data_IF_515917196644
#
_entry.id   IF_515917196644
#
_cell.length_a   1.000
_cell.length_b   1.000
_cell.length_c   1.000
_cell.angle_alpha   90.00
_cell.angle_beta   90.00
_cell.angle_gamma   90.00
#
_symmetry.space_group_name_H-M   'P 1'
#
loop_
_entity.id
_entity.type
_entity.pdbx_description
1 polymer ?
#
# COMPACT_ATOMS: atom_id res chain seq x y z
N UNK A 1 -4.19 1.51 32.55
CA UNK A 1 -4.90 1.10 31.28
C UNK A 1 -4.69 -0.47 31.61
N UNK A 2 -5.73 -1.24 31.54
CA UNK A 2 -6.02 -2.16 31.85
C UNK A 2 -5.29 -2.91 31.00
N UNK A 3 -4.32 -4.07 30.89
CA UNK A 3 -4.15 -4.71 29.75
C UNK A 3 -4.70 -5.23 28.62
N UNK A 4 -4.13 -5.35 27.06
CA UNK A 4 -5.19 -5.38 26.46
C UNK A 4 -5.37 -7.08 25.89
N UNK A 5 -6.47 -7.97 26.28
CA UNK A 5 -6.68 -9.09 26.08
C UNK A 5 -6.48 -8.94 24.60
N UNK A 6 -5.44 -9.65 23.92
CA UNK A 6 -5.35 -10.55 22.53
C UNK A 6 -6.34 -11.46 22.69
N UNK A 7 -7.57 -11.58 21.67
CA UNK A 7 -8.21 -12.91 22.05
C UNK A 7 -8.95 -13.41 20.42
N UNK A 8 -7.49 -14.36 20.20
CA UNK A 8 -7.68 -14.63 18.42
C UNK A 8 -8.90 -15.41 17.84
N UNK A 9 -9.85 -16.12 19.07
CA UNK A 9 -10.46 -16.83 18.72
C UNK A 9 -12.03 -16.20 18.93
N UNK A 10 -12.20 -14.76 19.09
CA UNK A 10 -13.40 -13.74 19.25
C UNK A 10 -14.53 -13.98 18.48
N UNK A 11 -15.18 -14.92 18.60
CA UNK A 11 -16.28 -15.12 17.39
C UNK A 11 -17.15 -13.96 17.41
N UNK A 12 -17.34 -12.65 18.16
CA UNK A 12 -18.27 -11.23 17.99
C UNK A 12 -17.60 -10.79 16.92
N UNK A 13 -16.25 -10.65 16.96
CA UNK A 13 -15.29 -10.08 15.95
C UNK A 13 -15.44 -10.46 14.64
N UNK A 14 -15.16 -12.12 14.57
CA UNK A 14 -15.48 -12.25 13.36
C UNK A 14 -16.81 -12.59 12.88
N UNK A 15 -18.14 -12.49 13.40
CA UNK A 15 -18.91 -12.23 12.42
C UNK A 15 -19.47 -11.20 11.90
N UNK A 16 -18.64 -9.87 12.92
CA UNK A 16 -18.87 -8.60 12.65
C UNK A 16 -18.25 -8.28 11.30
N UNK A 17 -16.93 -9.22 11.30
CA UNK A 17 -16.48 -8.93 9.84
C UNK A 17 -17.04 -9.53 8.92
N UNK A 18 -17.26 -10.25 9.17
CA UNK A 18 -17.96 -11.46 8.39
C UNK A 18 -19.16 -10.98 7.51
N UNK A 19 -19.77 -10.56 8.59
CA UNK A 19 -21.63 -9.64 7.68
C UNK A 19 -20.39 -8.39 7.02
N UNK A 20 -19.73 -7.35 7.51
CA UNK A 20 -19.11 -6.57 6.75
C UNK A 20 -19.01 -6.84 5.25
N UNK A 21 -18.05 -8.05 5.09
CA UNK A 21 -17.69 -8.27 4.12
C UNK A 21 -18.80 -8.92 3.20
N UNK A 22 -19.89 -9.91 3.73
CA UNK A 22 -20.81 -10.17 2.82
C UNK A 22 -21.59 -9.11 2.55
N UNK A 23 -22.15 -7.92 3.21
CA UNK A 23 -22.74 -6.68 2.98
C UNK A 23 -21.81 -6.18 1.80
N UNK A 24 -20.70 -6.31 1.90
CA UNK A 24 -19.49 -5.69 0.41
C UNK A 24 -19.75 -6.50 -0.47
N UNK A 25 -19.61 -7.47 -0.24
CA UNK A 25 -19.85 -8.55 -1.67
C UNK A 25 -21.19 -8.26 -2.32
N UNK A 26 -22.20 -8.48 -1.76
CA UNK A 26 -23.66 -7.85 -2.08
C UNK A 26 -23.62 -6.76 -2.82
N UNK A 27 -22.91 -5.28 -2.50
CA UNK A 27 -22.70 -4.53 -3.18
C UNK A 27 -22.20 -4.36 -4.79
N UNK A 28 -21.00 -5.45 -4.33
CA UNK A 28 -20.76 -5.66 -5.84
C UNK A 28 -19.63 -4.16 -6.24
N UNK A 29 -18.44 -4.95 -7.34
CA UNK A 29 -18.12 -3.66 -7.75
C UNK A 29 -19.07 -2.48 -8.33
N UNK A 30 -19.05 -1.08 -8.12
CA UNK A 30 -19.51 -0.02 -8.51
C UNK A 30 -18.67 0.84 -9.10
N UNK A 31 -18.78 1.09 -10.61
CA UNK A 31 -18.12 2.09 -11.32
C UNK A 31 -18.66 3.58 -11.11
N UNK A 32 -18.22 4.54 -11.29
CA UNK A 32 -19.33 5.98 -10.75
C UNK A 32 -18.47 7.20 -11.93
N UNK A 33 -18.78 7.32 -13.18
CA UNK A 33 -18.24 7.81 -14.11
C UNK A 33 -18.56 9.65 -13.91
N UNK A 34 -17.78 10.40 -14.30
CA UNK A 34 -17.88 12.08 -14.04
C UNK A 34 -16.88 12.27 -15.24
N UNK A 35 -17.52 12.64 -16.39
CA UNK A 35 -17.28 13.14 -17.59
C UNK A 35 -16.23 11.55 -18.28
N UNK A 36 -15.13 11.96 -18.67
CA UNK A 36 -13.89 11.26 -18.64
C UNK A 36 -13.28 10.31 -17.86
N UNK A 37 -13.85 10.23 -16.26
CA UNK A 37 -13.19 10.18 -15.19
C UNK A 37 -13.84 8.96 -15.10
N UNK A 38 -13.38 7.75 -14.77
CA UNK A 38 -13.93 6.48 -14.59
C UNK A 38 -13.35 6.38 -13.29
N UNK A 39 -14.09 5.53 -12.05
CA UNK A 39 -13.95 5.37 -10.55
C UNK A 39 -14.49 4.31 -10.60
N UNK A 40 -13.45 3.15 -10.01
CA UNK A 40 -14.13 2.01 -9.43
C UNK A 40 -13.72 1.75 -8.05
N UNK A 41 -14.61 1.31 -7.59
CA UNK A 41 -15.38 1.46 -6.08
C UNK A 41 -15.49 -0.47 -5.88
N UNK A 42 -14.20 -0.83 -5.43
CA UNK A 42 -13.92 -2.32 -5.00
C UNK A 42 -14.63 -2.47 -3.91
N UNK A 43 -15.44 -4.08 -3.75
CA UNK A 43 -16.12 -4.96 -2.42
C UNK A 43 -15.48 -4.24 -1.35
N UNK A 44 -13.81 -4.62 -1.39
CA UNK A 44 -12.69 -4.49 -0.40
C UNK A 44 -13.06 -2.81 0.09
N UNK A 45 -13.02 -2.08 -0.26
CA UNK A 45 -13.60 -0.80 0.12
C UNK A 45 -14.43 -0.43 0.59
N UNK A 46 -15.68 -0.87 0.30
CA UNK A 46 -17.30 -1.44 1.23
C UNK A 46 -16.68 -1.75 2.73
N UNK A 47 -16.12 -2.89 2.33
CA UNK A 47 -15.96 -3.62 3.73
C UNK A 47 -15.18 -2.98 4.47
N UNK A 48 -13.98 -2.07 4.35
CA UNK A 48 -13.34 -1.22 5.25
C UNK A 48 -13.91 -0.37 5.86
N UNK A 49 -15.05 0.70 4.75
CA UNK A 49 -15.91 1.46 5.32
C UNK A 49 -16.45 1.18 6.52
N UNK A 50 -17.50 0.29 6.36
CA UNK A 50 -18.62 -0.92 7.36
C UNK A 50 -17.35 -0.85 8.41
N UNK A 51 -16.25 -1.40 8.71
CA UNK A 51 -15.69 -1.66 9.42
C UNK A 51 -15.37 -0.80 10.67
N UNK A 52 -14.75 0.68 9.56
CA UNK A 52 -14.68 1.76 10.60
C UNK A 52 -15.68 2.87 11.21
N UNK A 53 -16.66 2.35 10.02
CA UNK A 53 -17.88 2.97 11.55
C UNK A 53 -18.48 2.20 12.41
N UNK A 54 -18.61 1.05 11.93
CA UNK A 54 -18.30 0.24 13.41
C UNK A 54 -17.82 0.30 14.78
N UNK A 55 -16.59 0.78 14.29
CA UNK A 55 -15.58 1.46 15.07
C UNK A 55 -16.20 2.59 15.79
N UNK A 56 -16.16 3.62 15.09
CA UNK A 56 -16.34 4.75 15.20
C UNK A 56 -17.40 5.26 15.67
N UNK A 57 -18.82 4.67 14.99
CA UNK A 57 -20.44 5.15 16.03
C UNK A 57 -20.56 4.29 16.70
N UNK A 58 -19.65 3.05 17.17
CA UNK A 58 -20.17 1.60 17.90
C UNK A 58 -21.44 1.62 18.24
N UNK A 59 -22.23 1.17 16.75
CA UNK A 59 -23.30 0.56 16.43
C UNK A 59 -23.28 -0.74 17.41
N UNK A 60 -22.01 -1.19 17.28
CA UNK A 60 -21.88 -2.44 17.92
C UNK A 60 -21.14 -2.77 19.19
N UNK A 61 -21.54 -2.64 20.69
CA UNK A 61 -21.52 -2.09 21.96
C UNK A 61 -19.78 -3.28 21.81
N UNK A 62 -19.44 -3.99 21.75
CA UNK A 62 -18.52 -4.70 21.70
C UNK A 62 -17.24 -4.35 20.75
N UNK A 63 -17.45 -3.69 19.78
CA UNK A 63 -16.05 -3.63 18.83
C UNK A 63 -15.69 -2.05 19.69
N UNK A 64 -14.33 -2.83 20.25
CA UNK A 64 -13.62 -1.60 20.96
C UNK A 64 -12.11 -1.63 20.67
N UNK A 65 -11.08 -0.98 21.36
CA UNK A 65 -10.33 -0.53 21.33
C UNK A 65 -9.14 -2.09 20.95
N UNK A 66 -9.85 -2.92 21.88
CA UNK A 66 -9.25 -4.62 22.50
C UNK A 66 -9.42 -5.17 21.27
N UNK A 67 -10.69 -5.18 20.34
CA UNK A 67 -10.88 -5.93 19.27
C UNK A 67 -10.22 -5.50 18.41
N UNK A 68 -9.91 -3.99 17.99
CA UNK A 68 -9.22 -3.40 16.93
C UNK A 68 -7.77 -3.68 17.27
N UNK A 69 -7.12 -3.96 18.16
CA UNK A 69 -5.84 -4.56 18.09
C UNK A 69 -5.82 -5.93 18.32
N UNK A 70 -6.68 -6.68 18.45
CA UNK A 70 -7.23 -8.34 18.26
C UNK A 70 -7.04 -8.12 16.70
N UNK A 71 -8.14 -8.04 16.03
CA UNK A 71 -8.11 -7.72 14.23
C UNK A 71 -6.55 -6.99 13.72
N UNK A 72 -5.76 -6.05 14.50
CA UNK A 72 -4.51 -5.69 13.58
C UNK A 72 -3.17 -6.69 13.91
N UNK A 73 -3.61 -7.88 14.91
CA UNK A 73 -2.72 -8.88 15.46
C UNK A 73 -3.24 -10.12 14.43
N UNK A 74 -4.42 -10.46 14.32
CA UNK A 74 -5.25 -11.66 12.96
C UNK A 74 -4.54 -11.37 11.97
N UNK A 75 -4.92 -10.14 11.34
CA UNK A 75 -4.00 -9.68 9.93
C UNK A 75 -2.96 -9.90 9.62
N UNK A 76 -2.17 -9.74 10.58
CA UNK A 76 -0.35 -10.05 10.69
C UNK A 76 -0.18 -11.56 10.24
N UNK A 77 -0.91 -12.06 11.33
CA UNK A 77 -0.79 -13.77 11.04
C UNK A 77 -1.53 -14.43 9.79
N UNK A 78 -2.38 -13.77 9.78
CA UNK A 78 -3.65 -13.91 8.25
C UNK A 78 -2.55 -13.92 7.23
N UNK A 79 -2.03 -12.69 6.59
CA UNK A 79 -1.24 -12.50 5.81
C UNK A 79 0.44 -13.26 5.97
N UNK A 80 0.51 -13.72 7.18
CA UNK A 80 2.08 -14.54 7.27
C UNK A 80 1.79 -15.51 5.86
N UNK A 81 0.75 -16.19 5.88
CA UNK A 81 0.72 -17.56 4.75
C UNK A 81 0.99 -16.95 3.31
N UNK A 82 -0.03 -15.79 3.52
CA UNK A 82 0.63 -15.34 1.28
C UNK A 82 2.12 -14.37 1.44
N UNK A 83 2.57 -14.01 2.39
CA UNK A 83 4.27 -13.85 2.70
C UNK A 83 5.16 -14.96 2.26
N UNK A 84 4.24 -16.05 2.54
CA UNK A 84 4.96 -17.00 2.35
C UNK A 84 4.82 -17.65 1.01
N UNK A 85 3.67 -17.75 0.24
CA UNK A 85 3.28 -18.16 -1.16
C UNK A 85 4.02 -16.93 -1.86
N UNK A 86 4.26 -16.05 -1.97
CA UNK A 86 4.67 -14.49 -2.38
C UNK A 86 5.79 -14.64 -2.60
N UNK A 87 6.66 -15.31 -1.86
CA UNK A 87 8.44 -15.50 -1.38
C UNK A 87 9.06 -16.81 -1.92
N UNK A 88 8.00 -17.79 -1.81
CA UNK A 88 8.40 -19.63 -2.85
C UNK A 88 8.03 -18.72 -4.39
N UNK A 89 7.52 -18.26 -4.77
CA UNK A 89 6.92 -17.90 -6.17
C UNK A 89 7.71 -17.21 -6.62
N UNK A 90 8.12 -15.74 -5.79
CA UNK A 90 9.61 -15.17 -5.86
C UNK A 90 10.45 -15.87 -6.31
N UNK A 91 10.96 -16.66 -5.55
CA UNK A 91 11.80 -17.62 -5.54
C UNK A 91 12.33 -18.44 -6.59
N UNK A 92 11.48 -19.11 -6.54
CA UNK A 92 11.17 -20.06 -8.09
C UNK A 92 11.21 -19.28 -9.39
N UNK A 93 10.90 -17.97 -9.54
CA UNK A 93 11.23 -17.31 -10.65
C UNK A 93 12.59 -16.32 -10.93
N UNK A 94 13.20 -16.96 -9.95
CA UNK A 94 14.29 -15.55 -10.37
C UNK A 94 14.89 -15.85 -11.43
N UNK A 95 15.22 -17.08 -12.55
CA UNK A 95 15.73 -16.88 -13.62
C UNK A 95 15.03 -15.76 -14.45
N UNK A 96 13.57 -15.59 -14.39
CA UNK A 96 12.58 -15.02 -15.22
C UNK A 96 12.86 -13.77 -14.76
N UNK A 97 13.52 -13.34 -13.49
CA UNK A 97 13.92 -11.62 -13.18
C UNK A 97 14.98 -11.60 -13.57
N UNK A 98 16.06 -12.55 -13.87
CA UNK A 98 17.52 -12.34 -14.39
C UNK A 98 17.51 -12.21 -15.28
N UNK A 99 16.29 -12.67 -16.50
CA UNK A 99 15.94 -12.47 -17.82
C UNK A 99 14.59 -11.34 -17.94
N UNK A 100 14.22 -11.21 -16.80
CA UNK A 100 13.40 -9.50 -16.96
C UNK A 100 14.00 -8.32 -17.43
N UNK A 101 14.02 -8.17 -18.73
CA UNK A 101 14.70 -7.06 -19.82
C UNK A 101 14.83 -5.73 -18.87
N UNK A 102 15.67 -5.02 -19.53
CA UNK A 102 16.00 -3.47 -18.61
C UNK A 102 14.57 -2.40 -18.23
N UNK A 103 13.58 -2.80 -19.02
CA UNK A 103 11.96 -2.48 -18.80
C UNK A 103 11.19 -2.97 -17.50
N UNK A 104 11.50 -3.92 -17.30
CA UNK A 104 10.99 -4.62 -15.92
C UNK A 104 11.61 -4.18 -14.67
N UNK A 105 12.96 -3.67 -14.83
CA UNK A 105 13.68 -3.05 -13.71
C UNK A 105 13.36 -1.71 -13.55
N UNK A 106 13.19 -1.00 -14.58
CA UNK A 106 12.81 0.64 -14.98
C UNK A 106 11.10 0.17 -14.17
N UNK A 107 10.33 -0.14 -14.79
CA UNK A 107 8.79 -0.18 -13.85
C UNK A 107 9.45 -0.12 -12.23
N UNK A 108 10.29 -0.71 -11.54
CA UNK A 108 10.76 -0.73 -10.19
C UNK A 108 10.99 0.59 -9.74
N UNK A 109 11.97 1.26 -10.79
CA UNK A 109 12.20 2.60 -10.18
C UNK A 109 11.28 3.66 -9.99
N UNK A 110 9.72 3.10 -10.44
CA UNK A 110 8.68 3.73 -10.33
C UNK A 110 8.35 4.54 -8.63
N UNK A 111 9.03 3.31 -7.64
CA UNK A 111 8.77 2.62 -6.69
C UNK A 111 9.79 4.21 -5.86
N UNK A 112 10.68 4.65 -6.13
CA UNK A 112 11.45 5.41 -5.98
C UNK A 112 10.83 6.77 -5.57
N UNK A 113 9.70 6.82 -6.42
CA UNK A 113 9.28 7.91 -6.27
C UNK A 113 8.34 8.57 -4.98
N UNK A 114 7.84 7.13 -4.06
CA UNK A 114 7.73 6.99 -2.42
C UNK A 114 8.96 7.87 -1.93
N UNK A 115 9.91 7.60 -2.28
CA UNK A 115 11.42 7.67 -1.65
C UNK A 115 11.61 9.25 -1.68
N UNK A 116 11.54 9.19 -3.11
CA UNK A 116 11.93 10.91 -3.53
C UNK A 116 10.61 11.87 -3.11
N UNK A 117 9.78 11.80 -3.03
CA UNK A 117 8.86 12.64 -2.65
C UNK A 117 7.89 12.33 -1.38
N UNK A 118 7.60 11.20 -1.14
CA UNK A 118 7.17 11.21 -0.05
C UNK A 118 7.95 11.20 1.83
N UNK A 119 9.26 10.88 1.39
CA UNK A 119 10.42 10.70 2.70
C UNK A 119 10.58 12.59 3.39
N UNK A 120 10.73 13.43 1.96
CA UNK A 120 10.71 14.70 2.44
C UNK A 120 9.46 15.20 3.03
N UNK A 121 7.82 14.96 2.49
CA UNK A 121 6.85 15.14 2.91
C UNK A 121 6.42 14.52 4.06
N UNK A 122 7.01 13.02 4.42
CA UNK A 122 6.49 12.69 6.07
C UNK A 122 7.31 13.46 7.06
N UNK A 123 8.41 14.01 6.66
CA UNK A 123 9.64 14.64 7.61
C UNK A 123 8.89 15.75 7.78
N UNK A 124 8.39 16.65 7.39
CA UNK A 124 7.66 17.86 7.28
C UNK A 124 6.59 17.63 8.08
N UNK A 125 6.13 16.49 7.83
CA UNK A 125 4.76 16.51 9.26
C UNK A 125 5.49 16.15 10.12
N UNK A 126 5.93 15.78 10.77
CA UNK A 126 6.93 15.55 11.99
C UNK A 126 6.87 13.93 11.89
N UNK A 127 7.02 13.32 11.12
CA UNK A 127 7.55 11.67 11.56
C UNK A 127 8.80 11.81 11.23
N UNK A 128 9.03 10.33 11.83
CA UNK A 128 10.49 10.30 12.43
C UNK A 128 11.04 9.17 11.89
N UNK A 129 11.16 7.88 12.66
CA UNK A 129 11.52 6.65 12.02
C UNK A 129 10.86 5.68 11.53
N UNK A 130 9.41 6.08 12.03
CA UNK A 130 8.39 5.88 11.18
C UNK A 130 8.02 6.16 9.78
N UNK A 131 9.10 6.98 9.06
CA UNK A 131 8.67 7.29 8.01
C UNK A 131 9.73 6.24 7.11
N UNK A 132 10.32 5.58 7.74
CA UNK A 132 11.06 4.50 7.16
C UNK A 132 10.14 3.35 6.31
N UNK A 133 9.48 2.95 7.14
CA UNK A 133 8.03 1.86 6.65
C UNK A 133 7.32 2.89 5.84
N UNK A 134 7.15 3.97 6.03
CA UNK A 134 5.61 4.63 5.23
C UNK A 134 6.74 4.97 4.09
N UNK A 135 7.71 5.23 3.76
CA UNK A 135 7.94 5.87 2.24
C UNK A 135 8.81 5.00 1.70
N UNK A 136 9.24 3.94 2.07
CA UNK A 136 10.54 2.91 1.30
C UNK A 136 10.07 1.98 0.09
N UNK A 137 8.55 2.34 -0.09
CA UNK A 137 7.37 1.39 -1.00
C UNK A 137 6.41 2.12 -1.13
N UNK A 138 5.47 1.34 -2.39
CA UNK A 138 3.91 1.40 -1.91
C UNK A 138 3.13 0.70 -0.65
N UNK A 139 4.05 0.17 -0.04
CA UNK A 139 3.94 -0.83 0.84
C UNK A 139 2.77 -1.88 0.88
N UNK A 140 3.67 -2.52 0.16
CA UNK A 140 2.86 -4.00 0.17
C UNK A 140 2.96 -5.21 0.49
N UNK A 141 2.77 -6.45 0.85
CA UNK A 141 2.57 -7.42 1.43
C UNK A 141 4.01 -7.90 0.92
N UNK A 142 4.91 -8.13 -0.11
CA UNK A 142 6.10 -8.42 0.08
C UNK A 142 7.40 -7.24 0.96
N UNK A 143 6.74 -6.58 0.43
CA UNK A 143 8.21 -5.24 1.14
C UNK A 143 7.60 -5.42 3.07
N UNK A 144 6.17 -6.02 3.22
CA UNK A 144 6.09 -5.83 4.74
C UNK A 144 7.05 -7.37 5.20
N UNK A 145 7.31 -8.43 4.05
CA UNK A 145 8.32 -9.29 4.68
C UNK A 145 9.40 -9.04 5.28
N UNK A 146 10.25 -8.44 3.95
CA UNK A 146 11.60 -7.52 3.98
C UNK A 146 11.77 -6.64 5.45
N UNK A 147 10.52 -5.69 5.89
CA UNK A 147 10.59 -5.17 7.01
C UNK A 147 10.64 -5.62 8.39
N UNK A 148 9.34 -6.78 8.73
CA UNK A 148 9.52 -7.55 9.48
C UNK A 148 11.11 -8.36 9.63
N UNK A 149 11.48 -9.25 9.14
CA UNK A 149 12.61 -9.79 9.04
C UNK A 149 13.92 -8.88 9.50
N UNK A 150 14.26 -7.45 8.88
CA UNK A 150 15.08 -6.12 9.14
C UNK A 150 14.79 -5.70 10.92
N UNK A 151 13.47 -5.78 11.02
CA UNK A 151 13.48 -4.53 12.02
C UNK A 151 12.49 -5.16 13.13
N UNK A 152 12.06 -6.15 12.78
CA UNK A 152 11.26 -7.19 13.81
C UNK A 152 9.28 -6.65 13.85
N UNK A 153 8.29 -7.46 14.35
CA UNK A 153 7.34 -6.89 14.50
C UNK A 153 6.82 -5.95 15.54
N UNK A 154 7.19 -5.32 16.61
CA UNK A 154 7.05 -4.33 17.29
C UNK A 154 7.71 -3.14 16.78
N UNK A 155 8.59 -2.99 16.04
CA UNK A 155 9.23 -1.65 15.22
C UNK A 155 8.38 -0.57 15.03
N UNK A 156 9.11 0.38 14.82
CA UNK A 156 8.09 1.95 14.91
C UNK A 156 8.17 2.04 13.34
N UNK A 157 9.08 1.37 12.01
CA UNK A 157 9.26 1.39 10.98
C UNK A 157 8.07 0.36 10.20
N UNK A 158 7.77 -0.64 11.04
CA UNK A 158 6.80 -1.40 10.80
C UNK A 158 5.33 -1.07 11.21
N UNK A 159 5.18 -0.57 12.10
CA UNK A 159 4.20 0.54 12.68
C UNK A 159 3.88 1.60 11.52
N UNK A 160 4.74 2.21 11.27
CA UNK A 160 4.17 3.63 10.39
C UNK A 160 4.03 2.94 8.45
N UNK A 161 4.75 1.55 7.74
CA UNK A 161 3.90 0.87 7.20
C UNK A 161 2.48 0.53 6.97
N UNK A 162 2.18 -0.19 8.00
CA UNK A 162 1.02 -0.37 8.38
C UNK A 162 -0.23 0.40 7.99
N UNK A 163 0.28 1.88 8.47
CA UNK A 163 -0.61 3.28 8.48
C UNK A 163 -0.67 3.01 7.34
N UNK A 164 0.17 3.13 6.98
CA UNK A 164 0.14 3.45 4.78
C UNK A 164 -0.19 2.15 3.72
N UNK A 165 0.13 1.22 4.25
CA UNK A 165 -0.61 0.30 3.24
C UNK A 165 -2.61 -0.02 4.08
N UNK A 166 -3.24 0.57 5.37
CA UNK A 166 -4.27 0.46 4.91
C UNK A 166 -4.81 1.37 4.40
N UNK A 167 -4.03 2.87 4.66
CA UNK A 167 -4.97 4.09 4.31
C UNK A 167 -4.68 4.11 2.63
N UNK A 168 -3.39 3.37 2.10
CA UNK A 168 -3.15 3.26 0.43
C UNK A 168 -4.07 2.12 -0.31
N UNK A 169 -4.23 1.27 0.70
CA UNK A 169 -5.14 0.19 -0.07
C UNK A 169 -6.67 0.93 -0.16
N UNK A 170 -7.12 2.07 0.42
CA UNK A 170 -8.38 2.27 0.45
C UNK A 170 -8.50 3.55 -0.58
N UNK A 171 -7.21 4.65 -0.28
CA UNK A 171 -7.46 5.68 -0.77
C UNK A 171 -6.90 5.19 -2.58
N UNK A 172 -5.50 4.39 -2.26
CA UNK A 172 -5.24 4.11 -3.27
C UNK A 172 -5.71 3.15 -4.72
N UNK A 173 -6.65 2.85 -4.17
CA UNK A 173 -7.69 2.01 -5.49
C UNK A 173 -8.41 3.22 -5.99
N UNK A 174 -8.98 4.63 -5.09
CA UNK A 174 -9.44 5.17 -6.23
C UNK A 174 -8.66 6.22 -6.75
N UNK A 175 -7.11 6.48 -6.06
CA UNK A 175 -6.62 7.42 -6.72
C UNK A 175 -5.92 7.03 -8.14
N UNK A 176 -5.63 5.34 -7.80
CA UNK A 176 -5.18 4.98 -9.22
C UNK A 176 -6.14 4.74 -10.42
N UNK A 177 -7.22 4.35 -10.17
CA UNK A 177 -8.78 4.56 -11.11
C UNK A 177 -8.51 5.70 -11.95
N UNK A 178 -8.47 7.24 -11.24
CA UNK A 178 -8.92 8.22 -11.75
C UNK A 178 -7.57 8.62 -12.25
N UNK A 179 -6.48 7.99 -11.88
CA UNK A 179 -5.14 8.78 -12.38
C UNK A 179 -4.64 7.82 -14.32
N UNK A 180 -5.37 6.57 -13.75
CA UNK A 180 -5.02 5.56 -15.24
C UNK A 180 -6.25 5.85 -16.09
N UNK A 181 -7.28 6.82 -15.94
CA UNK A 181 -8.10 7.10 -17.04
C UNK A 181 -7.85 8.44 -17.21
N UNK A 182 -7.16 9.29 -16.68
CA UNK A 182 -6.95 10.57 -16.56
C UNK A 182 -5.49 10.69 -17.33
N UNK A 183 -4.41 9.48 -17.37
CA UNK A 183 -2.82 9.41 -17.88
C UNK A 183 -3.56 9.39 -19.71
N UNK A 184 -4.36 8.14 -19.23
CA UNK A 184 -4.70 7.65 -20.58
C UNK A 184 -5.55 8.24 -21.60
N UNK A 185 -6.05 9.34 -21.03
CA UNK A 185 -6.78 10.23 -22.11
C UNK A 185 -6.11 11.44 -22.64
N UNK A 186 -4.94 11.71 -21.63
CA UNK A 186 -4.22 12.87 -21.95
C UNK A 186 -2.80 12.83 -22.69
N UNK A 187 -2.19 11.47 -22.31
CA UNK A 187 -1.14 11.12 -23.33
C UNK A 187 -1.21 10.09 -24.26
N UNK A 188 -1.08 9.95 -25.85
CA UNK A 188 -1.66 8.97 -26.58
C UNK A 188 -0.48 7.70 -26.53
N UNK A 189 -0.45 6.77 -25.42
CA UNK A 189 0.45 6.05 -25.61
C UNK A 189 -0.69 4.62 -25.82
N UNK A 190 -0.57 3.31 -26.43
CA UNK A 190 -1.07 2.28 -26.24
C UNK A 190 -1.71 1.65 -25.51
N UNK A 191 -2.88 1.62 -25.20
CA UNK A 191 -3.83 1.22 -24.16
C UNK A 191 -2.90 0.29 -22.99
N UNK A 192 -2.42 -1.01 -24.00
CA UNK A 192 -1.78 -2.33 -23.46
C UNK A 192 -0.45 -1.66 -22.66
N UNK A 193 -0.02 -0.29 -22.84
CA UNK A 193 0.92 0.18 -21.91
C UNK A 193 0.88 0.57 -20.71
N UNK A 194 -0.77 1.35 -20.38
CA UNK A 194 -1.26 1.87 -18.86
C UNK A 194 -1.30 0.80 -18.05
N UNK A 195 -1.80 -0.63 -19.15
CA UNK A 195 -2.62 -1.90 -18.50
C UNK A 195 -1.08 -2.14 -17.78
N UNK A 196 0.19 -2.45 -18.27
CA UNK A 196 1.36 -2.62 -17.56
C UNK A 196 0.98 -1.68 -16.27
N UNK A 197 1.07 -0.86 -16.46
CA UNK A 197 1.51 0.17 -15.27
C UNK A 197 0.32 0.33 -14.41
N UNK A 198 -0.63 -0.65 -14.57
CA UNK A 198 -1.77 -0.45 -12.99
C UNK A 198 -1.28 -1.60 -12.45
N UNK A 199 -0.36 -2.48 -13.01
CA UNK A 199 0.49 -3.92 -12.20
C UNK A 199 1.08 -3.54 -11.53
N UNK A 200 0.89 -2.82 -10.37
CA UNK A 200 1.92 -2.05 -9.63
C UNK A 200 2.22 -3.13 -7.77
N UNK A 201 2.08 -4.40 -8.44
CA UNK A 201 2.28 -5.36 -6.79
C UNK A 201 0.96 -5.41 -5.88
N UNK A 202 0.18 -4.95 -6.56
CA UNK A 202 -1.42 -4.87 -5.67
C UNK A 202 -2.25 -5.23 -6.03
N UNK A 203 -2.72 -6.38 -5.48
CA UNK A 203 -4.43 -7.21 -6.20
C UNK A 203 -5.43 -5.98 -6.22
N UNK A 204 -5.93 -5.62 -5.46
CA UNK A 204 -6.90 -4.43 -5.36
C UNK A 204 -6.72 -3.44 -5.89
N UNK A 205 -5.34 -2.39 -6.00
CA UNK A 205 -5.01 -1.09 -6.27
C UNK A 205 -5.18 -1.29 -8.34
N UNK A 206 -4.81 -3.04 -8.87
CA UNK A 206 -4.27 -2.92 -10.34
C UNK A 206 -5.79 -3.35 -10.44
N UNK A 207 -6.47 -4.25 -9.88
CA UNK A 207 -8.09 -4.25 -10.52
C UNK A 207 -8.85 -2.83 -10.53
N UNK A 208 -8.39 -2.06 -9.72
CA UNK A 208 -9.03 -0.40 -9.80
C UNK A 208 -8.59 0.37 -10.81
N UNK A 209 -7.14 0.27 -11.00
CA UNK A 209 -6.83 0.90 -12.16
C UNK A 209 -7.18 0.26 -13.60
N UNK A 210 -6.76 -1.08 -14.20
CA UNK A 210 -7.02 -1.96 -14.93
C UNK A 210 -8.85 -1.71 -15.47
N UNK A 211 -9.55 -1.61 -14.57
CA UNK A 211 -11.07 -2.00 -14.42
C UNK A 211 -11.50 -0.36 -14.92
N UNK A 212 -10.92 0.30 -14.08
CA UNK A 212 -10.98 2.28 -14.68
C UNK A 212 -10.68 2.25 -16.61
N UNK A 213 -9.47 1.58 -16.88
CA UNK A 213 -9.07 1.19 -18.49
C UNK A 213 -9.97 0.96 -19.10
N UNK A 214 -9.95 -0.52 -18.81
CA UNK A 214 -11.16 -1.26 -19.14
C UNK A 214 -12.55 -0.87 -19.74
N UNK A 215 -13.04 0.90 -18.97
CA UNK A 215 -14.37 1.09 -19.03
C UNK A 215 -14.10 2.51 -20.43
N UNK A 216 -12.51 2.46 -20.41
CA UNK A 216 -12.08 3.34 -21.58
C UNK A 216 -12.31 2.90 -22.88
N UNK A 217 -11.65 1.40 -23.00
CA UNK A 217 -11.73 0.52 -24.20
C UNK A 217 -12.02 -0.58 -24.11
N UNK A 218 -13.19 -0.77 -24.06
CA UNK A 218 -14.24 -2.26 -23.82
C UNK A 218 -13.67 -3.18 -24.47
N UNK A 219 -13.76 -2.79 -25.84
CA UNK A 219 -12.74 -3.51 -27.24
C UNK A 219 -11.82 -4.41 -26.53
N UNK A 220 -10.78 -3.98 -25.73
CA UNK A 220 -9.49 -4.54 -25.43
C UNK A 220 -9.54 -5.48 -24.20
N UNK A 221 -10.62 -5.88 -23.41
CA UNK A 221 -11.01 -5.72 -21.67
C UNK A 221 -9.85 -6.91 -21.94
N UNK A 222 -9.79 -8.39 -22.58
CA UNK A 222 -9.31 -9.76 -22.24
C UNK A 222 -7.98 -9.32 -22.07
N UNK A 223 -7.06 -8.16 -22.95
CA UNK A 223 -5.78 -8.46 -23.31
C UNK A 223 -5.61 -7.27 -21.61
N UNK A 224 -5.99 -6.57 -21.69
CA UNK A 224 -5.67 -5.31 -20.89
C UNK A 224 -5.77 -5.72 -19.10
N UNK A 225 -6.90 -7.20 -18.88
CA UNK A 225 -6.81 -7.65 -17.75
C UNK A 225 -5.47 -8.64 -17.83
N UNK A 226 -5.21 -9.09 -19.13
CA UNK A 226 -4.42 -10.07 -18.80
C UNK A 226 -3.04 -9.72 -19.09
N UNK A 227 -2.44 -8.55 -19.28
CA UNK A 227 -1.31 -7.60 -19.47
C UNK A 227 -1.24 -7.17 -17.74
N UNK A 228 -2.23 -6.19 -17.65
CA UNK A 228 -2.35 -5.65 -15.97
C UNK A 228 -1.59 -6.86 -15.29
N UNK A 229 -2.53 -8.37 -15.38
CA UNK A 229 -2.10 -9.08 -14.18
C UNK A 229 -0.56 -9.77 -14.38
N UNK A 230 0.00 -10.03 -15.55
CA UNK A 230 1.49 -10.40 -16.07
C UNK A 230 2.24 -9.58 -14.99
N UNK A 231 1.95 -7.82 -15.58
CA UNK A 231 2.77 -7.39 -15.21
C UNK A 231 2.54 -6.88 -13.29
N UNK A 232 1.50 -6.83 -12.63
CA UNK A 232 1.23 -7.06 -11.56
C UNK A 232 1.95 -8.36 -10.89
N UNK A 233 2.13 -9.37 -11.42
CA UNK A 233 3.03 -10.93 -10.95
C UNK A 233 4.59 -10.21 -10.59
N UNK A 234 4.78 -10.02 -12.06
CA UNK A 234 6.38 -9.75 -12.20
C UNK A 234 6.89 -8.34 -10.90
N UNK A 235 5.46 -7.47 -11.15
CA UNK A 235 6.08 -6.81 -9.38
C UNK A 235 5.97 -7.03 -8.21
N UNK A 236 5.36 -8.13 -7.69
CA UNK A 236 4.95 -8.93 -6.67
C UNK A 236 6.07 -9.62 -6.58
N UNK A 237 6.97 -9.90 -7.40
CA UNK A 237 8.14 -10.95 -7.40
C UNK A 237 9.00 -10.27 -7.37
N UNK A 238 9.45 -9.05 -8.20
CA UNK A 238 10.75 -8.45 -8.17
C UNK A 238 10.99 -7.01 -7.05
N UNK A 239 9.73 -6.52 -6.94
CA UNK A 239 10.09 -5.67 -5.48
C UNK A 239 10.46 -6.20 -4.40
N UNK A 240 10.27 -7.27 -4.02
CA UNK A 240 11.16 -7.56 -3.07
C UNK A 240 12.51 -7.57 -3.08
N UNK A 241 13.07 -7.88 -4.26
CA UNK A 241 14.77 -8.10 -4.40
C UNK A 241 15.06 -6.51 -5.16
N UNK A 242 14.50 -5.60 -5.44
CA UNK A 242 14.43 -4.08 -5.14
C UNK A 242 14.27 -3.33 -4.00
N UNK A 243 13.38 -3.71 -3.44
CA UNK A 243 13.27 -3.07 -1.95
C UNK A 243 14.26 -3.38 -1.16
N UNK A 244 14.41 -4.84 -1.11
CA UNK A 244 15.67 -5.29 -0.28
C UNK A 244 16.74 -4.46 -0.63
N UNK A 245 17.57 -4.29 -1.81
CA UNK A 245 18.96 -3.90 -1.91
C UNK A 245 19.08 -2.65 -2.37
N UNK A 246 17.56 -2.06 -2.95
CA UNK A 246 17.51 -0.38 -3.48
C UNK A 246 16.96 0.06 -2.10
N UNK A 247 15.75 0.23 -2.06
CA UNK A 247 14.36 0.91 -2.04
C UNK A 247 14.39 1.18 -0.76
N UNK A 248 14.87 -0.14 0.24
CA UNK A 248 14.71 0.38 1.80
C UNK A 248 16.63 0.81 2.03
N UNK A 249 17.65 0.38 1.99
CA UNK A 249 18.62 1.06 2.52
C UNK A 249 19.27 2.51 1.65
N UNK A 250 18.26 2.78 0.27
CA UNK A 250 18.29 4.05 -0.08
C UNK A 250 17.22 5.04 0.48
N UNK A 251 16.37 4.49 1.43
CA UNK A 251 15.35 5.28 1.99
C UNK A 251 16.24 5.49 3.98
N UNK A 252 17.05 4.92 4.27
CA UNK A 252 17.68 4.76 5.22
C UNK A 252 18.47 5.87 5.22
N UNK A 253 19.80 6.05 3.77
CA UNK A 253 20.53 7.12 3.43
C UNK A 253 19.55 8.19 3.32
N UNK A 254 18.87 8.97 2.89
CA UNK A 254 18.03 9.55 2.43
C UNK A 254 17.76 10.19 3.70
N UNK A 255 16.80 9.25 4.41
CA UNK A 255 16.34 9.92 5.82
C UNK A 255 17.39 10.59 7.08
N UNK A 256 18.45 9.49 6.88
CA UNK A 256 19.56 9.63 8.08
C UNK A 256 20.07 11.16 7.76
N UNK A 257 20.34 12.00 5.93
CA UNK A 257 20.80 12.79 5.42
C UNK A 257 19.76 14.12 5.99
N UNK A 258 18.49 13.90 5.78
CA UNK A 258 17.64 14.75 6.13
C UNK A 258 17.10 14.95 7.24
N UNK A 259 17.20 14.06 8.45
CA UNK A 259 17.37 14.20 9.74
C UNK A 259 18.25 14.84 10.39
N UNK A 260 19.73 14.31 9.94
CA UNK A 260 20.65 15.58 10.15
C UNK A 260 20.53 17.12 10.14
N UNK A 261 20.40 17.50 8.32
CA UNK A 261 19.67 18.80 8.09
C UNK A 261 18.65 19.39 9.30
N UNK A 262 17.65 18.70 9.52
CA UNK A 262 16.98 19.20 10.42
C UNK A 262 17.23 19.56 11.94
N UNK A 263 18.35 18.45 12.53
CA UNK A 263 18.19 18.68 13.64
C UNK A 263 19.35 20.42 13.99
N UNK A 264 20.39 20.10 12.51
CA UNK A 264 20.96 21.33 12.48
C UNK A 264 20.37 22.69 12.56
N UNK A 265 19.07 22.63 12.02
CA UNK A 265 18.32 23.72 11.44
C UNK A 265 17.72 24.21 12.88
N UNK A 266 17.01 23.30 13.44
CA UNK A 266 16.46 23.19 15.00
C UNK A 266 17.29 23.92 15.74
N UNK A 267 18.74 23.32 16.06
CA UNK A 267 19.54 23.80 16.88
C UNK A 267 20.31 25.45 16.57
N UNK A 268 20.49 25.91 15.09
CA UNK A 268 20.53 27.29 15.29
C UNK A 268 19.27 27.75 15.45
N UNK A 269 17.91 27.85 15.38
CA UNK A 269 16.53 28.43 15.40
C UNK A 269 16.80 28.90 17.17
N UNK A 270 17.40 27.60 17.84
CA UNK A 270 17.04 27.49 19.19
C UNK A 270 18.43 28.38 19.86
N UNK A 271 19.24 28.77 19.35
CA UNK A 271 20.85 29.54 19.63
C UNK A 271 19.92 30.91 19.42
N UNK A 272 18.92 31.18 18.19
CA UNK A 272 19.20 32.63 18.08
C UNK A 272 18.21 33.20 18.81
N UNK A 273 17.24 32.54 19.12
CA UNK A 273 16.14 32.87 19.84
C UNK A 273 17.11 32.85 21.91
N UNK A 274 17.62 31.87 21.89
CA UNK A 274 18.16 32.40 23.11
C UNK A 274 19.16 33.61 22.67
N UNK A 275 19.69 33.99 22.34
CA UNK A 275 20.94 35.27 22.08
C UNK A 275 19.87 36.51 21.79
N UNK A 276 18.34 36.16 22.07
CA UNK A 276 17.44 37.61 21.45
C UNK A 276 16.12 37.81 23.13
N UNK A 277 17.01 37.05 24.32
CA UNK A 277 16.40 37.18 25.20
C UNK A 277 17.45 37.55 26.14
#
# INVERSE_FOLDING_TARGET
MSPIKINLFDYKLHITVMICVIIAELIGTSTITIGSIHVVLLPLLYSISLAVLCYLIKPIKWISKNQSHTASVLMIILIGPLIAKLAISSGQNIELILKAGPLLILEELGDLGAIIFGLPVALLLGFKRETIGMTSSICREPQMAVLINKYGFESVELKGFMVVYLIGTVFGTIILSILTTVIASVIPLHPLSYAMACGIGSASMNVAGVSSLVALYPGMADNLYAFSAIANLISIVLSIYVYMLISLPLTERIYNFLEKRRKKIEFHKKKSISKKK
#
